data_IF_579316115416
#
_entry.id   IF_579316115416
#
_cell.length_a   1.000
_cell.length_b   1.000
_cell.length_c   1.000
_cell.angle_alpha   90.00
_cell.angle_beta   90.00
_cell.angle_gamma   90.00
#
_symmetry.space_group_name_H-M   'P 1'
#
loop_
_entity.id
_entity.type
_entity.pdbx_description
1 polymer ?
#
# COMPACT_ATOMS: atom_id res chain seq x y z
N UNK A 1 -10.17 -16.41 -10.27
CA UNK A 1 -10.27 -14.47 -9.81
C UNK A 1 -11.70 -13.95 -10.40
N UNK A 2 -12.00 -13.38 -11.73
CA UNK A 2 -13.63 -13.25 -12.35
C UNK A 2 -14.86 -14.28 -12.14
N UNK A 3 -14.74 -15.59 -11.77
CA UNK A 3 -15.98 -15.81 -11.59
C UNK A 3 -16.14 -16.28 -9.57
N UNK A 4 -14.82 -16.02 -9.03
CA UNK A 4 -15.49 -15.89 -7.58
C UNK A 4 -15.68 -14.82 -6.91
N UNK A 5 -15.36 -13.53 -7.89
CA UNK A 5 -15.43 -11.73 -7.73
C UNK A 5 -16.86 -11.82 -7.91
N UNK A 6 -17.71 -12.66 -9.05
CA UNK A 6 -18.56 -12.30 -9.42
C UNK A 6 -19.95 -12.82 -8.57
N UNK A 7 -19.58 -14.28 -7.76
CA UNK A 7 -20.76 -14.57 -7.38
C UNK A 7 -21.07 -14.29 -5.97
N UNK A 8 -19.45 -13.31 -5.26
CA UNK A 8 -18.94 -12.44 -4.64
C UNK A 8 -20.10 -11.52 -4.18
N UNK A 9 -19.79 -10.92 -5.16
CA UNK A 9 -20.55 -9.60 -5.58
C UNK A 9 -22.23 -9.62 -5.55
N UNK A 10 -22.78 -10.90 -6.16
CA UNK A 10 -23.87 -10.88 -6.13
C UNK A 10 -24.69 -11.07 -4.90
N UNK A 11 -23.56 -12.24 -3.99
CA UNK A 11 -24.33 -12.27 -2.22
C UNK A 11 -24.19 -11.21 -1.95
N UNK A 12 -22.90 -9.81 -1.75
CA UNK A 12 -23.22 -8.57 -1.05
C UNK A 12 -24.32 -8.08 -1.42
N UNK A 13 -24.53 -7.84 -2.89
CA UNK A 13 -25.36 -7.32 -3.16
C UNK A 13 -27.14 -7.61 -2.52
N UNK A 14 -26.96 -9.05 -2.02
CA UNK A 14 -28.59 -9.27 -1.39
C UNK A 14 -28.45 -8.92 0.11
N UNK A 15 -27.24 -8.41 1.00
CA UNK A 15 -27.50 -8.93 2.20
C UNK A 15 -26.69 -6.76 2.77
N UNK A 16 -25.49 -6.72 1.83
CA UNK A 16 -25.36 -4.98 2.09
C UNK A 16 -26.55 -4.01 1.57
N UNK A 17 -26.24 -2.67 1.89
CA UNK A 17 -27.07 -1.11 1.59
C UNK A 17 -26.01 -1.22 0.45
N UNK A 18 -26.61 -0.57 -0.46
CA UNK A 18 -25.43 0.23 -1.95
C UNK A 18 -24.54 0.55 -2.20
N UNK A 19 -24.27 1.35 -0.35
CA UNK A 19 -22.94 1.85 -0.71
C UNK A 19 -21.72 1.27 0.01
N UNK A 20 -22.28 0.23 0.94
CA UNK A 20 -21.06 -0.94 1.38
C UNK A 20 -21.06 -2.00 0.69
N UNK A 21 -22.00 -2.06 -0.25
CA UNK A 21 -21.63 -2.87 -1.86
C UNK A 21 -20.48 -2.39 -2.55
N UNK A 22 -20.55 -0.79 -2.85
CA UNK A 22 -19.54 -0.13 -3.58
C UNK A 22 -18.46 -0.05 -2.55
N UNK A 23 -18.12 0.38 -1.87
CA UNK A 23 -16.66 0.39 -1.04
C UNK A 23 -16.40 -1.30 -0.71
N UNK A 24 -16.99 -2.48 -0.38
CA UNK A 24 -17.00 -3.48 -0.59
C UNK A 24 -16.12 -3.92 -1.68
N UNK A 25 -16.70 -4.04 -2.74
CA UNK A 25 -16.40 -3.97 -4.48
C UNK A 25 -15.11 -3.34 -4.45
N UNK A 26 -15.01 -1.96 -4.56
CA UNK A 26 -13.80 -1.02 -4.69
C UNK A 26 -12.77 -1.47 -4.04
N UNK A 27 -12.56 -1.78 -2.65
CA UNK A 27 -12.12 -2.62 -1.58
C UNK A 27 -11.40 -3.96 -2.65
N UNK A 28 -11.87 -4.47 -2.85
CA UNK A 28 -11.64 -6.17 -3.44
C UNK A 28 -10.92 -5.18 -4.69
N UNK A 29 -11.68 -4.64 -5.77
CA UNK A 29 -10.90 -4.12 -6.48
C UNK A 29 -9.85 -3.58 -7.07
N UNK A 30 -9.39 -2.45 -5.81
CA UNK A 30 -8.09 -1.68 -5.96
C UNK A 30 -7.38 -2.69 -5.61
N UNK A 31 -7.19 -3.55 -4.39
CA UNK A 31 -6.28 -4.62 -4.09
C UNK A 31 -6.31 -5.68 -5.17
N UNK A 32 -6.69 -6.06 -6.18
CA UNK A 32 -6.08 -6.98 -7.20
C UNK A 32 -6.00 -5.96 -8.18
N UNK A 33 -6.55 -4.72 -8.20
CA UNK A 33 -5.47 -3.77 -9.00
C UNK A 33 -3.71 -3.57 -9.44
N UNK A 34 -3.96 -2.91 -7.55
CA UNK A 34 -2.41 -2.73 -7.34
C UNK A 34 -1.06 -3.81 -7.36
N UNK A 35 -2.02 -4.93 -8.10
CA UNK A 35 -1.25 -6.45 -7.62
C UNK A 35 -0.31 -6.27 -9.48
N UNK A 36 -0.96 -5.53 -10.40
CA UNK A 36 -0.74 -5.25 -11.94
C UNK A 36 0.66 -4.09 -11.78
N UNK A 37 1.82 -4.53 -11.78
CA UNK A 37 2.77 -3.94 -12.44
C UNK A 37 2.24 -2.31 -12.83
N UNK A 38 1.88 -2.49 -14.11
CA UNK A 38 1.55 -1.18 -14.93
C UNK A 38 0.49 -0.15 -13.80
N UNK A 39 -0.14 -0.66 -13.32
CA UNK A 39 -1.23 0.19 -12.37
C UNK A 39 -0.22 0.80 -11.12
N UNK A 40 0.41 -0.22 -10.58
CA UNK A 40 1.12 0.43 -9.05
C UNK A 40 2.52 1.09 -10.30
N UNK A 41 2.78 0.81 -11.02
CA UNK A 41 3.59 2.26 -11.85
C UNK A 41 2.99 3.67 -11.83
N UNK A 42 1.31 3.00 -12.37
CA UNK A 42 0.69 4.29 -12.50
C UNK A 42 0.42 5.23 -11.03
N UNK A 43 -0.05 4.36 -10.27
CA UNK A 43 0.03 4.65 -8.66
C UNK A 43 1.03 5.43 -8.42
N UNK A 44 2.52 5.09 -8.41
CA UNK A 44 3.93 5.78 -8.22
C UNK A 44 3.99 7.45 -8.46
N UNK A 45 3.80 7.32 -10.03
CA UNK A 45 4.10 8.77 -10.22
C UNK A 45 2.53 9.72 -10.18
N UNK A 46 1.17 9.17 -10.16
CA UNK A 46 -0.01 9.97 -9.77
C UNK A 46 -0.26 10.44 -8.75
N UNK A 47 0.29 9.86 -7.49
CA UNK A 47 0.00 9.83 -5.93
C UNK A 47 0.27 11.37 -5.52
N UNK A 48 -0.53 12.31 -4.75
CA UNK A 48 -0.44 13.33 -4.59
C UNK A 48 0.03 12.93 -2.88
N UNK A 49 1.06 13.81 -2.43
CA UNK A 49 2.02 13.90 -0.83
C UNK A 49 0.72 14.64 -0.46
N UNK A 50 0.51 14.32 1.02
CA UNK A 50 -0.31 14.86 2.18
C UNK A 50 0.65 15.74 2.94
N UNK A 51 1.07 16.91 2.44
CA UNK A 51 1.93 17.61 3.08
C UNK A 51 1.63 17.52 4.59
N UNK A 52 2.84 17.90 5.51
CA UNK A 52 2.17 18.49 6.73
C UNK A 52 2.09 19.48 7.09
N UNK A 53 1.61 20.63 8.35
CA UNK A 53 1.83 21.96 8.11
C UNK A 53 3.12 21.99 8.30
N UNK A 54 3.21 23.24 7.84
CA UNK A 54 4.93 24.00 7.70
C UNK A 54 5.88 23.38 7.39
N UNK A 55 5.76 21.87 6.32
CA UNK A 55 6.45 21.67 5.15
C UNK A 55 6.69 22.45 4.05
N UNK A 56 7.56 23.11 3.50
CA UNK A 56 8.00 24.01 2.30
C UNK A 56 8.01 22.61 0.81
N UNK A 57 8.54 21.36 1.32
CA UNK A 57 8.60 20.73 0.45
C UNK A 57 8.33 19.56 -0.18
N UNK A 58 8.30 18.99 -0.98
CA UNK A 58 7.34 17.71 -0.99
C UNK A 58 8.24 16.61 -0.90
N UNK A 59 8.52 15.49 -0.10
CA UNK A 59 8.90 14.61 -0.07
C UNK A 59 8.63 13.07 -0.96
N UNK A 60 9.58 12.62 -1.73
CA UNK A 60 9.45 11.92 -2.92
C UNK A 60 9.68 10.57 -2.07
N UNK A 61 8.05 9.62 -2.45
CA UNK A 61 7.81 7.99 -1.59
C UNK A 61 8.76 7.39 -2.64
N UNK A 62 9.21 6.36 -2.09
CA UNK A 62 9.64 5.11 -1.98
C UNK A 62 9.56 4.21 -3.27
N UNK A 63 8.45 4.68 -3.67
CA UNK A 63 7.74 4.14 -5.51
C UNK A 63 7.87 4.73 -6.23
N UNK A 64 8.01 5.78 -6.47
CA UNK A 64 8.60 6.87 -7.62
C UNK A 64 10.25 6.85 -7.59
N UNK A 65 10.72 6.29 -6.87
CA UNK A 65 12.18 5.65 -7.11
C UNK A 65 12.25 4.37 -7.72
N UNK A 66 11.36 3.83 -8.08
CA UNK A 66 11.42 2.30 -8.70
C UNK A 66 11.22 2.21 -10.45
N UNK A 67 11.64 1.43 -10.84
CA UNK A 67 11.39 1.18 -12.60
C UNK A 67 9.83 -0.15 -12.25
N UNK A 68 9.91 0.36 -13.59
CA UNK A 68 8.31 -0.39 -13.53
C UNK A 68 8.87 -2.62 -13.48
N UNK A 69 9.80 -2.81 -13.71
CA UNK A 69 10.15 -3.88 -13.60
C UNK A 69 10.37 -4.42 -11.97
N UNK A 70 10.70 -3.18 -11.01
CA UNK A 70 10.42 -3.08 -9.99
C UNK A 70 9.42 -3.16 -8.89
N UNK A 71 7.91 -2.41 -9.31
CA UNK A 71 7.21 -2.57 -8.92
C UNK A 71 6.08 -3.56 -9.56
N UNK A 72 6.51 -4.77 -8.98
CA UNK A 72 6.26 -6.12 -9.18
C UNK A 72 5.98 -6.62 -8.00
N UNK A 73 4.76 -6.75 -8.00
CA UNK A 73 4.24 -7.56 -6.61
C UNK A 73 4.11 -8.95 -6.86
N UNK A 74 4.97 -10.10 -6.26
CA UNK A 74 5.01 -11.32 -6.24
C UNK A 74 4.27 -12.26 -5.84
N UNK A 75 3.35 -11.55 -4.94
CA UNK A 75 2.12 -12.23 -4.80
C UNK A 75 1.63 -11.62 -3.00
N UNK A 76 0.29 -12.29 -3.29
CA UNK A 76 -0.02 -11.92 -1.61
C UNK A 76 -0.49 -13.00 -0.61
N UNK A 77 0.15 -12.49 0.66
CA UNK A 77 0.17 -13.01 1.92
C UNK A 77 -0.73 -12.86 2.49
N UNK A 78 -2.15 -13.64 3.36
CA UNK A 78 -2.84 -13.44 4.36
C UNK A 78 -2.54 -13.30 5.75
N UNK A 79 -2.12 -12.50 6.49
CA UNK A 79 -1.64 -12.47 8.29
C UNK A 79 -1.82 -13.57 8.66
N UNK A 80 -1.01 -14.60 9.31
CA UNK A 80 -1.48 -15.22 10.40
C UNK A 80 -2.17 -15.08 11.58
N UNK A 81 -3.50 -15.75 11.53
CA UNK A 81 -4.47 -15.79 12.58
C UNK A 81 -3.40 -15.97 13.84
N UNK A 82 -3.60 -15.89 15.38
CA UNK A 82 -2.75 -16.09 16.54
C UNK A 82 -2.51 -17.17 17.07
N UNK A 83 -3.10 -18.42 15.85
CA UNK A 83 -3.03 -19.70 16.58
C UNK A 83 -1.80 -20.43 15.57
N UNK A 84 -1.91 -19.55 14.28
CA UNK A 84 -0.68 -20.03 13.18
C UNK A 84 0.29 -19.64 13.70
N UNK A 85 1.71 -20.06 12.55
CA UNK A 85 3.23 -19.80 13.08
C UNK A 85 3.15 -18.59 12.27
N UNK A 86 4.32 -17.48 12.97
CA UNK A 86 4.64 -16.58 12.01
C UNK A 86 5.12 -16.87 10.97
N UNK A 87 5.18 -15.75 10.14
CA UNK A 87 5.96 -15.60 8.79
C UNK A 87 7.33 -15.39 8.82
N UNK A 88 8.49 -15.96 8.49
CA UNK A 88 9.61 -16.55 8.79
C UNK A 88 10.52 -15.27 8.05
N UNK A 89 10.00 -14.53 7.07
CA UNK A 89 11.04 -13.90 6.57
C UNK A 89 10.00 -12.62 6.28
N UNK A 90 10.19 -11.73 6.25
CA UNK A 90 9.71 -9.80 5.24
C UNK A 90 10.58 -9.50 4.27
N UNK A 91 9.08 -10.06 3.61
CA UNK A 91 9.58 -10.83 2.25
C UNK A 91 8.95 -9.09 1.22
N UNK A 92 10.63 -8.15 0.76
CA UNK A 92 9.77 -7.39 -0.18
C UNK A 92 9.11 -7.89 -1.47
N UNK A 93 7.89 -7.02 -1.31
CA UNK A 93 7.36 -6.84 -2.61
C UNK A 93 6.23 -8.08 -2.61
N UNK A 94 6.00 -8.05 -1.90
CA UNK A 94 4.50 -9.24 -1.31
C UNK A 94 3.79 -8.31 -0.53
N UNK A 95 2.56 -8.25 -1.54
CA UNK A 95 1.41 -7.35 -0.50
C UNK A 95 1.10 -8.90 0.97
N UNK A 96 0.93 -8.55 1.90
CA UNK A 96 0.39 -8.57 2.96
C UNK A 96 -1.15 -7.97 3.24
N UNK A 97 -2.16 -8.79 3.63
CA UNK A 97 -3.74 -8.40 4.07
C UNK A 97 -3.60 -9.05 5.75
N UNK A 98 -4.19 -8.06 5.91
CA UNK A 98 -4.46 -8.31 7.50
C UNK A 98 -5.77 -9.40 7.95
N UNK A 99 -5.33 -10.39 8.55
CA UNK A 99 -6.62 -11.48 8.57
C UNK A 99 -8.19 -11.06 8.43
N UNK A 100 -8.15 -10.15 9.77
CA UNK A 100 -9.40 -9.28 10.01
C UNK A 100 -10.29 -8.77 9.07
N UNK A 101 -11.34 -8.64 8.78
CA UNK A 101 -11.79 -7.65 7.65
C UNK A 101 -11.81 -6.17 8.53
N UNK A 102 -12.04 -5.31 7.86
CA UNK A 102 -12.54 -4.12 8.31
C UNK A 102 -11.19 -3.58 8.99
N UNK A 103 -9.96 -3.96 8.92
CA UNK A 103 -8.81 -3.70 9.54
C UNK A 103 -8.68 -2.07 9.60
N UNK A 104 -8.63 -1.70 11.09
CA UNK A 104 -8.90 0.15 11.63
C UNK A 104 -7.87 1.23 10.67
N UNK A 105 -6.13 0.56 10.22
CA UNK A 105 -5.34 0.72 10.05
C UNK A 105 -5.07 1.18 8.38
N UNK A 106 -5.08 -0.22 7.95
CA UNK A 106 -4.70 -0.66 6.66
C UNK A 106 -5.64 -1.97 6.13
N UNK A 107 -6.29 -1.81 4.86
CA UNK A 107 -6.40 -3.02 3.73
C UNK A 107 -5.23 -4.01 3.70
N UNK A 108 -3.53 -3.33 3.18
CA UNK A 108 -2.63 -4.17 3.21
C UNK A 108 -1.66 -3.27 3.05
N UNK A 109 -0.64 -4.28 3.09
CA UNK A 109 1.21 -3.24 3.47
C UNK A 109 1.69 -4.42 2.45
N UNK A 110 3.52 -3.49 2.30
CA UNK A 110 3.98 -4.39 1.59
C UNK A 110 5.60 -3.58 1.72
N UNK A 111 6.08 -4.72 1.94
CA UNK A 111 8.00 -3.90 2.00
C UNK A 111 8.62 -4.28 0.95
N UNK A 112 9.33 -2.72 1.05
CA UNK A 112 10.27 -1.73 -0.45
C UNK A 112 11.40 -1.61 -0.08
N UNK A 113 12.93 -2.00 -0.61
CA UNK A 113 13.88 -1.90 -0.41
C UNK A 113 14.45 -0.67 -1.52
N UNK A 114 14.99 0.24 -0.60
CA UNK A 114 15.21 1.63 -1.35
C UNK A 114 16.21 2.61 -1.07
N UNK A 115 16.31 3.47 -1.38
CA UNK A 115 17.59 4.54 -1.86
C UNK A 115 17.45 6.05 -0.97
N UNK A 116 18.19 6.40 -0.30
CA UNK A 116 18.03 7.65 0.51
C UNK A 116 16.65 8.53 -0.23
N UNK A 117 16.15 9.58 0.29
CA UNK A 117 15.00 9.88 -0.61
C UNK A 117 15.88 11.50 -1.10
N UNK A 118 14.72 11.85 -2.33
CA UNK A 118 15.22 12.85 -2.78
C UNK A 118 13.77 13.56 -2.28
N UNK A 119 14.08 15.22 -2.44
CA UNK A 119 13.33 16.25 -1.74
C UNK A 119 12.88 16.72 -3.14
N UNK A 120 12.08 17.50 -3.22
CA UNK A 120 11.16 17.67 -4.98
C UNK A 120 10.83 19.46 -4.52
N UNK A 121 11.26 20.17 -5.60
CA UNK A 121 10.82 21.15 -5.63
C UNK A 121 9.78 21.52 -6.98
N UNK A 122 8.49 21.75 -6.90
CA UNK A 122 7.13 21.93 -7.80
C UNK A 122 6.27 21.16 -7.52
N UNK A 123 5.10 21.69 -8.29
CA UNK A 123 3.89 20.68 -8.28
C UNK A 123 3.55 19.62 -9.56
N UNK A 124 2.97 18.60 -9.36
CA UNK A 124 3.09 17.67 -10.05
C UNK A 124 1.96 18.38 -11.03
N UNK A 125 1.98 17.90 -12.45
CA UNK A 125 1.25 18.00 -13.52
C UNK A 125 -0.11 17.26 -13.19
N UNK A 126 -1.02 17.71 -14.43
CA UNK A 126 -2.36 16.85 -13.93
C UNK A 126 -1.92 15.34 -14.57
N UNK A 127 -0.97 15.04 -15.26
CA UNK A 127 -0.28 13.86 -15.54
C UNK A 127 0.54 13.29 -14.94
N UNK A 128 0.72 13.97 -13.39
CA UNK A 128 1.52 13.25 -12.53
C UNK A 128 3.08 13.63 -13.05
N UNK A 129 3.42 13.96 -14.21
CA UNK A 129 4.58 14.56 -14.49
C UNK A 129 5.08 15.46 -13.81
N UNK A 130 6.12 14.97 -13.15
CA UNK A 130 7.72 16.46 -12.32
C UNK A 130 7.78 17.37 -13.38
N UNK A 131 7.27 18.87 -13.04
CA UNK A 131 8.14 20.29 -14.00
C UNK A 131 8.77 20.36 -12.58
N UNK A 132 10.25 20.20 -12.49
CA UNK A 132 11.18 20.70 -11.35
C UNK A 132 12.57 19.68 -10.66
N UNK A 133 13.41 20.44 -10.52
CA UNK A 133 14.51 19.80 -10.11
C UNK A 133 14.62 19.06 -8.92
N UNK A 134 14.74 17.31 -9.13
CA UNK A 134 14.90 16.64 -7.81
C UNK A 134 15.99 16.45 -6.95
N UNK A 135 15.93 17.07 -6.04
CA UNK A 135 17.12 17.17 -4.85
C UNK A 135 17.53 15.47 -3.93
N UNK A 136 18.77 15.37 -4.12
CA UNK A 136 18.88 13.97 -3.12
C UNK A 136 19.17 15.27 -1.52
N UNK A 137 18.40 14.87 -0.71
CA UNK A 137 18.51 15.46 0.60
C UNK A 137 19.76 15.74 1.13
N UNK A 138 20.48 16.41 1.69
CA UNK A 138 21.78 16.64 2.59
C UNK A 138 22.09 15.59 3.98
N UNK A 139 21.89 14.38 3.69
CA UNK A 139 22.05 13.58 4.86
C UNK A 139 23.27 12.71 4.28
N UNK A 140 24.54 13.09 5.56
CA UNK A 140 25.58 12.87 5.49
C UNK A 140 25.57 11.01 4.58
N UNK A 141 27.06 11.06 4.26
CA UNK A 141 27.55 9.81 4.08
C UNK A 141 27.89 9.29 5.83
N UNK A 142 27.04 8.58 6.30
CA UNK A 142 27.48 8.14 7.82
C UNK A 142 27.68 6.93 7.40
N UNK A 143 27.48 5.91 8.72
CA UNK A 143 27.35 4.60 8.75
C UNK A 143 26.22 3.78 7.86
N UNK A 144 25.21 4.55 7.94
CA UNK A 144 24.33 4.41 7.63
C UNK A 144 23.41 4.34 6.40
N UNK A 145 24.36 4.67 5.51
CA UNK A 145 24.49 4.60 4.32
C UNK A 145 24.66 3.33 3.68
N UNK A 146 25.75 2.40 4.81
CA UNK A 146 25.60 0.56 4.28
C UNK A 146 24.30 -0.31 4.16
N UNK A 147 23.19 -0.16 5.14
CA UNK A 147 22.13 -1.02 5.05
C UNK A 147 21.35 -0.05 4.23
N UNK A 148 20.89 -1.41 3.47
CA UNK A 148 19.99 -0.62 2.69
C UNK A 148 18.10 -0.17 3.01
N UNK A 149 17.85 0.82 3.20
CA UNK A 149 16.64 1.88 3.74
C UNK A 149 15.84 0.70 3.36
N UNK A 150 15.03 0.41 4.30
CA UNK A 150 13.78 -0.46 4.44
C UNK A 150 12.18 0.36 4.21
N UNK A 151 11.15 0.14 3.71
CA UNK A 151 10.55 1.04 4.03
C UNK A 151 8.64 -0.05 3.84
N UNK A 152 8.15 0.27 4.96
CA UNK A 152 6.94 -0.22 4.76
C UNK A 152 5.83 0.72 3.94
N UNK A 153 4.79 0.13 3.02
CA UNK A 153 3.88 1.11 2.06
C UNK A 153 3.05 0.25 2.49
N UNK A 154 1.78 1.46 3.62
CA UNK A 154 0.58 0.42 3.56
C UNK A 154 -0.22 1.34 2.98
N UNK A 155 -0.77 0.31 2.17
CA UNK A 155 -2.52 0.72 1.66
C UNK A 155 -3.67 1.00 1.81
N UNK A 156 -4.70 1.66 2.18
CA UNK A 156 -5.74 2.12 2.48
C UNK A 156 -6.79 2.70 1.44
N UNK A 157 -7.73 1.72 1.02
CA UNK A 157 -8.86 2.03 -0.04
C UNK A 157 -9.89 2.62 0.89
N UNK A 158 -10.73 3.91 0.22
CA UNK A 158 -11.85 4.76 0.56
C UNK A 158 -12.39 4.87 -0.17
N UNK A 159 -13.69 5.12 -0.23
CA UNK A 159 -15.11 5.96 -0.25
C UNK A 159 -15.00 6.92 0.54
N UNK A 160 -14.70 7.65 1.39
CA UNK A 160 -14.75 8.55 2.16
C UNK A 160 -13.83 9.24 1.80
N UNK A 161 -13.69 11.25 2.40
CA UNK A 161 -12.79 11.59 2.04
C UNK A 161 -12.10 11.89 3.21
N UNK A 162 -12.50 11.27 4.31
CA UNK A 162 -11.26 10.85 5.74
C UNK A 162 -11.48 9.69 5.96
N UNK A 163 -10.45 9.26 6.72
CA UNK A 163 -10.18 7.95 6.85
C UNK A 163 -9.05 8.02 8.71
N UNK A 164 -9.57 8.91 9.13
CA UNK A 164 -9.09 9.26 11.12
C UNK A 164 -8.49 7.57 11.07
N UNK A 165 -7.37 7.84 11.97
CA UNK A 165 -7.17 6.12 13.26
C UNK A 165 -7.10 7.12 14.47
N UNK A 166 -6.81 6.29 15.44
CA UNK A 166 -6.23 5.95 16.71
C UNK A 166 -5.11 5.23 17.34
N UNK A 167 -4.84 5.83 18.39
CA UNK A 167 -3.09 5.60 18.80
C UNK A 167 -3.27 4.17 18.92
N UNK A 168 -4.47 3.77 19.85
CA UNK A 168 -4.97 2.32 20.03
C UNK A 168 -4.73 1.38 18.75
N UNK A 169 -5.77 2.10 17.53
CA UNK A 169 -5.71 0.68 16.52
C UNK A 169 -4.45 1.10 16.10
N UNK A 170 -3.25 1.65 16.18
CA UNK A 170 -1.78 1.91 15.59
C UNK A 170 -1.25 0.59 16.37
N UNK A 171 -1.17 1.01 17.39
CA UNK A 171 -0.38 -0.14 18.63
C UNK A 171 -1.01 -1.12 18.51
N UNK A 172 -2.20 -1.91 18.15
CA UNK A 172 -2.87 -3.20 17.71
C UNK A 172 -1.88 -3.35 16.35
N UNK A 173 -1.92 -2.64 15.71
CA UNK A 173 -1.40 -2.72 14.17
C UNK A 173 -0.07 -3.11 14.44
N UNK A 174 0.91 -2.26 15.07
CA UNK A 174 2.58 -2.16 15.51
C UNK A 174 2.39 -3.85 15.83
N UNK A 175 1.62 -4.38 16.67
CA UNK A 175 1.70 -6.06 17.61
C UNK A 175 0.99 -6.69 16.63
N UNK A 176 0.37 -6.46 15.55
CA UNK A 176 0.10 -7.46 14.47
C UNK A 176 1.15 -7.98 13.86
N UNK A 177 1.99 -6.60 12.86
CA UNK A 177 3.03 -7.15 12.40
C UNK A 177 4.36 -7.61 13.44
N UNK A 178 4.62 -7.07 14.21
CA UNK A 178 5.42 -8.05 15.03
C UNK A 178 5.26 -9.82 15.72
N UNK A 179 4.09 -9.84 15.96
CA UNK A 179 3.45 -11.25 16.15
C UNK A 179 3.65 -12.02 14.79
N UNK A 180 3.34 -11.46 13.39
CA UNK A 180 3.42 -12.26 12.30
C UNK A 180 4.48 -12.52 11.70
N UNK A 181 5.62 -11.85 11.95
CA UNK A 181 6.99 -11.58 10.84
C UNK A 181 8.02 -12.29 12.35
N UNK A 182 8.90 -13.43 11.84
CA UNK A 182 9.87 -14.04 13.13
C UNK A 182 10.99 -12.88 13.18
N UNK A 183 11.27 -12.34 12.34
CA UNK A 183 12.43 -11.32 12.16
C UNK A 183 11.96 -9.95 12.52
N UNK A 184 10.33 -9.68 12.90
CA UNK A 184 10.27 -8.53 13.14
C UNK A 184 11.06 -7.50 13.73
N UNK A 185 11.61 -8.06 14.69
CA UNK A 185 12.62 -7.08 15.60
C UNK A 185 14.12 -6.30 14.61
N UNK A 186 14.38 -7.31 14.27
CA UNK A 186 15.96 -6.79 13.29
C UNK A 186 15.51 -6.23 11.76
N UNK A 187 14.24 -6.69 11.70
CA UNK A 187 13.43 -6.05 10.25
C UNK A 187 13.17 -4.70 10.46
N UNK A 188 12.72 -4.24 11.80
CA UNK A 188 11.66 -3.11 11.52
C UNK A 188 12.76 -2.00 12.39
N UNK A 189 14.47 -2.32 12.74
CA UNK A 189 15.36 -1.27 12.68
C UNK A 189 15.32 -0.57 10.85
N UNK A 190 15.53 0.92 11.76
CA UNK A 190 15.70 2.04 10.65
C UNK A 190 13.97 1.75 9.46
N UNK A 191 13.48 1.39 9.94
CA UNK A 191 11.94 1.36 8.67
C UNK A 191 11.33 2.68 8.70
N UNK A 192 11.28 2.72 7.44
CA UNK A 192 10.18 4.12 7.08
C UNK A 192 8.91 3.83 7.08
N UNK A 193 8.18 4.36 7.31
CA UNK A 193 6.74 4.21 6.89
C UNK A 193 6.43 5.36 6.00
N UNK A 194 5.04 4.74 4.79
CA UNK A 194 4.31 5.53 4.14
C UNK A 194 2.95 4.96 4.23
N UNK A 195 2.30 6.02 3.95
CA UNK A 195 0.84 5.54 3.71
C UNK A 195 -0.07 6.30 2.79
N UNK A 196 -0.39 5.10 1.58
CA UNK A 196 -1.49 5.82 0.78
C UNK A 196 -2.51 5.47 0.68
N UNK A 197 -3.36 6.34 0.47
CA UNK A 197 -4.60 6.31 0.03
C UNK A 197 -5.34 6.12 -1.26
N UNK A 198 -6.03 5.36 -1.46
CA UNK A 198 -6.41 4.90 -2.53
C UNK A 198 -8.14 5.66 -3.08
N UNK A 199 -8.53 6.24 -3.30
CA UNK A 199 -10.08 6.98 -3.52
C UNK A 199 -10.68 6.31 -4.40
N UNK A 200 -11.87 5.93 -4.39
CA UNK A 200 -12.99 5.86 -4.79
C UNK A 200 -13.29 6.91 -5.77
N UNK A 201 -13.29 6.38 -7.06
CA UNK A 201 -13.74 7.77 -8.27
C UNK A 201 -15.19 8.11 -8.14
N UNK A 202 -15.60 9.21 -8.36
CA UNK A 202 -16.55 9.68 -7.90
C UNK A 202 -17.03 10.13 -6.36
N UNK A 203 -16.61 9.34 -5.32
CA UNK A 203 -16.70 9.98 -3.72
C UNK A 203 -15.95 10.42 -3.26
N UNK A 204 -15.66 10.08 -1.69
CA UNK A 204 -14.83 11.01 -1.35
C UNK A 204 -13.48 11.11 -1.76
N UNK A 205 -12.75 12.55 -1.84
CA UNK A 205 -11.12 12.01 -1.92
C UNK A 205 -10.07 12.59 -0.64
N UNK A 206 -9.93 11.91 0.13
CA UNK A 206 -8.26 12.26 0.62
C UNK A 206 -7.70 13.92 0.20
N UNK A 207 -7.89 15.23 0.55
CA UNK A 207 -7.35 16.01 0.18
C UNK A 207 -6.03 16.65 1.17
N UNK A 208 -6.52 16.01 2.23
CA UNK A 208 -6.33 16.46 3.91
C UNK A 208 -5.17 15.57 4.56
N UNK A 209 -3.70 15.97 4.87
CA UNK A 209 -3.43 14.57 5.80
C UNK A 209 -4.07 14.44 7.02
N UNK A 210 -4.30 12.54 6.64
CA UNK A 210 -5.02 12.53 8.52
C UNK A 210 -4.50 12.20 9.28
N UNK A 211 -5.56 12.41 10.57
CA UNK A 211 -4.96 12.76 11.88
C UNK A 211 -5.01 11.33 13.02
N UNK A 212 -4.46 11.14 14.05
CA UNK A 212 -4.50 10.25 14.83
C UNK A 212 -5.02 10.76 15.87
N UNK A 213 -6.52 10.45 16.53
CA UNK A 213 -7.87 11.72 16.32
C UNK A 213 -7.05 11.82 18.04
N UNK A 214 -6.64 10.93 18.82
CA UNK A 214 -6.33 10.93 20.36
C UNK A 214 -4.78 11.37 20.68
N UNK A 215 -4.70 11.27 19.67
CA UNK A 215 -2.84 11.52 19.86
C UNK A 215 -2.37 12.49 20.67
N UNK A 216 -3.33 14.07 20.50
CA UNK A 216 -3.19 14.89 21.00
C UNK A 216 -3.74 14.64 22.90
N UNK A 217 -4.13 13.69 23.09
CA UNK A 217 -4.56 13.56 24.39
C UNK A 217 -3.85 12.94 25.13
N UNK A 218 -3.15 11.82 24.34
CA UNK A 218 -2.44 11.00 24.83
C UNK A 218 -1.37 11.35 24.95
N UNK A 219 -0.45 12.59 24.05
CA UNK A 219 0.93 13.60 24.28
C UNK A 219 0.73 14.01 25.83
N UNK A 220 -0.46 14.36 26.07
CA UNK A 220 -0.41 15.45 27.54
C UNK A 220 -1.05 15.10 28.59
N UNK A 221 -1.14 13.39 28.42
CA UNK A 221 -1.41 12.82 29.24
C UNK A 221 -0.14 12.03 30.50
N UNK A 222 0.55 12.33 31.50
CA UNK A 222 1.26 12.35 32.68
C UNK A 222 1.08 10.74 32.87
N UNK A 223 0.28 9.93 32.20
CA UNK A 223 0.26 8.80 32.81
C UNK A 223 1.08 7.62 32.55
N UNK A 224 1.92 7.16 32.56
CA UNK A 224 3.37 5.91 32.36
C UNK A 224 2.59 4.87 31.44
N UNK A 225 1.13 4.47 31.95
CA UNK A 225 0.94 3.15 31.14
C UNK A 225 0.20 3.58 29.38
N UNK A 226 0.32 4.94 29.25
CA UNK A 226 -0.16 5.92 27.73
C UNK A 226 2.24 5.53 27.06
N UNK A 227 2.73 5.45 27.61
CA UNK A 227 3.83 4.93 26.61
C UNK A 227 3.68 4.58 25.54
N UNK A 228 3.41 3.50 25.10
CA UNK A 228 2.54 2.75 23.63
C UNK A 228 2.20 3.46 22.93
N UNK A 229 0.99 4.36 23.67
CA UNK A 229 0.15 4.80 22.62
C UNK A 229 1.11 6.27 22.34
N UNK A 230 2.05 6.63 23.01
CA UNK A 230 2.73 8.06 22.64
C UNK A 230 3.73 7.61 21.32
N UNK A 231 4.02 6.51 21.71
CA UNK A 231 5.54 6.03 20.70
C UNK A 231 4.77 5.71 19.11
N UNK A 232 3.13 5.20 19.45
CA UNK A 232 2.46 4.96 18.25
C UNK A 232 1.58 6.71 17.72
N UNK A 233 1.80 7.89 18.69
CA UNK A 233 1.71 9.07 18.19
C UNK A 233 2.62 9.66 17.50
N UNK A 234 4.07 9.50 18.21
CA UNK A 234 4.85 10.32 17.47
C UNK A 234 5.06 9.34 16.02
N UNK A 235 5.09 7.80 15.87
CA UNK A 235 5.16 7.38 14.60
C UNK A 235 3.79 7.69 13.50
N UNK A 236 3.05 8.00 13.93
CA UNK A 236 2.09 8.48 13.06
C UNK A 236 2.26 9.93 12.37
N UNK A 237 2.78 10.61 13.13
CA UNK A 237 3.14 11.80 13.02
C UNK A 237 4.33 11.71 11.80
N UNK A 238 5.59 10.60 12.33
CA UNK A 238 6.30 10.21 10.99
C UNK A 238 5.94 9.75 9.94
N UNK A 239 5.07 8.80 9.57
CA UNK A 239 4.45 8.65 8.19
C UNK A 239 4.10 9.35 7.24
N UNK A 240 4.47 9.33 6.09
CA UNK A 240 4.37 10.19 5.27
C UNK A 240 3.06 9.58 4.53
N UNK A 241 2.20 10.14 4.05
CA UNK A 241 0.69 10.03 3.41
C UNK A 241 0.82 10.55 2.00
N UNK A 242 -0.15 9.70 1.47
CA UNK A 242 -0.01 10.00 -0.12
C UNK A 242 -1.18 9.85 -0.66
N UNK A 243 -1.90 10.50 -1.30
CA UNK A 243 -3.34 9.67 -1.94
C UNK A 243 -3.39 9.84 -3.27
N UNK A 244 -4.34 8.64 -3.84
CA UNK A 244 -4.05 8.78 -5.37
C UNK A 244 -5.68 8.45 -5.46
N UNK A 245 -6.53 8.93 -6.80
CA UNK A 245 -7.76 8.44 -6.93
C UNK A 245 -7.41 7.49 -8.65
N UNK A 246 -7.89 6.34 -8.68
CA UNK A 246 -7.72 5.27 -9.74
C UNK A 246 -8.16 5.84 -11.03
N UNK A 247 -7.89 6.55 -11.73
CA UNK A 247 -8.42 7.34 -12.85
C UNK A 247 -9.02 6.95 -14.09
N UNK A 248 -9.37 7.07 -15.15
CA UNK A 248 -9.88 6.51 -16.05
C UNK A 248 -8.84 5.46 -17.05
N UNK A 249 -7.52 6.42 -16.87
CA UNK A 249 -6.24 6.24 -17.82
C UNK A 249 -6.03 4.89 -16.73
N UNK A 250 -5.88 4.75 -15.69
CA UNK A 250 -5.27 3.74 -14.89
C UNK A 250 -6.37 2.84 -15.03
N UNK A 251 -7.17 2.72 -14.71
CA UNK A 251 -8.70 1.69 -15.45
C UNK A 251 -8.23 0.95 -16.49
N UNK A 252 -8.26 1.50 -17.58
CA UNK A 252 -7.93 1.40 -18.54
C UNK A 252 -6.26 0.40 -19.10
N UNK A 253 -5.31 0.79 -18.00
CA UNK A 253 -4.56 0.17 -17.91
C UNK A 253 -4.76 -1.15 -17.36
N UNK A 254 -5.18 -1.35 -15.74
CA UNK A 254 -5.95 -2.48 -15.59
C UNK A 254 -6.31 -3.37 -16.68
N UNK A 255 -7.25 -2.92 -17.37
CA UNK A 255 -7.99 -3.48 -18.59
C UNK A 255 -7.06 -4.67 -19.83
N UNK A 256 -6.30 -3.88 -20.00
CA UNK A 256 -5.40 -4.01 -21.17
C UNK A 256 -4.51 -4.88 -20.54
N UNK A 257 -4.14 -4.72 -18.83
CA UNK A 257 -2.74 -5.86 -18.70
C UNK A 257 -3.11 -6.81 -18.02
N UNK A 258 -5.05 -7.11 -17.93
CA UNK A 258 -6.18 -8.23 -17.77
C UNK A 258 -5.81 -9.17 -18.74
N UNK A 259 -6.37 -8.26 -20.15
CA UNK A 259 -6.55 -9.21 -21.44
C UNK A 259 -5.21 -9.60 -21.62
N UNK A 260 -4.39 -8.97 -21.57
CA UNK A 260 -2.80 -9.82 -21.95
C UNK A 260 -2.02 -10.90 -21.15
N UNK A 261 -2.78 -10.95 -19.65
CA UNK A 261 -2.28 -11.90 -18.76
C UNK A 261 -3.48 -12.92 -19.23
N UNK A 262 -4.40 -12.35 -19.54
CA UNK A 262 -5.29 -13.91 -19.78
C UNK A 262 -4.68 -14.64 -21.67
N UNK A 263 -4.44 -13.57 -22.28
CA UNK A 263 -4.13 -14.11 -23.72
C UNK A 263 -2.76 -14.76 -23.53
N UNK A 264 -1.79 -14.29 -22.84
CA UNK A 264 -0.26 -15.49 -21.97
C UNK A 264 -1.44 -16.60 -21.98
N UNK A 265 -2.25 -16.90 -20.67
CA UNK A 265 -2.81 -17.86 -19.65
C UNK A 265 -3.17 -18.50 -20.95
N UNK A 266 -4.17 -18.56 -21.87
CA UNK A 266 -4.45 -19.18 -23.20
C UNK A 266 -3.50 -19.99 -23.99
N UNK A 267 -2.54 -19.14 -24.40
CA UNK A 267 -1.53 -19.32 -24.68
C UNK A 267 -0.72 -20.15 -24.40
N UNK A 268 -0.23 -20.79 -23.14
CA UNK A 268 0.16 -21.26 -22.23
C UNK A 268 -0.60 -22.77 -22.69
N UNK A 269 -1.94 -22.41 -22.00
CA UNK A 269 -2.94 -23.77 -22.08
C UNK A 269 -3.03 -24.50 -23.76
N UNK A 270 -3.37 -23.69 -24.33
CA UNK A 270 -3.11 -24.27 -26.21
C UNK A 270 -1.79 -24.85 -26.56
N UNK A 271 -0.50 -23.89 -26.16
CA UNK A 271 0.63 -24.42 -26.53
C UNK A 271 1.15 -25.70 -25.79
N UNK A 272 0.39 -26.15 -24.75
CA UNK A 272 0.75 -26.92 -23.88
C UNK A 272 0.42 -28.36 -24.46
N UNK A 273 -0.61 -28.31 -25.25
CA UNK A 273 -1.33 -29.82 -26.04
C UNK A 273 -0.57 -29.89 -27.10
N UNK A 274 0.16 -29.14 -27.93
CA UNK A 274 0.81 -29.65 -29.15
C UNK A 274 1.49 -30.44 -28.73
N UNK A 275 2.65 -30.80 -27.74
CA UNK A 275 3.67 -31.44 -27.56
C UNK A 275 3.60 -33.21 -26.77
N UNK A 276 2.56 -33.41 -27.58
CA UNK A 276 1.91 -35.13 -27.43
C UNK A 276 2.15 -36.30 -28.50
N UNK A 277 2.32 -35.38 -29.63
CA UNK A 277 1.95 -36.24 -30.89
C UNK A 277 2.59 -35.87 -32.03
N UNK A 278 3.95 -36.84 -31.86
CA UNK A 278 5.04 -37.12 -32.45
C UNK A 278 6.26 -38.31 -31.91
N UNK A 279 5.93 -39.13 -31.74
CA UNK A 279 6.53 -40.81 -31.78
C UNK A 279 6.22 -41.53 -31.59
N UNK A 280 5.78 -41.86 -33.04
CA UNK A 280 6.17 -43.45 -33.61
C UNK A 280 5.49 -44.09 -34.81
N UNK A 281 6.35 -43.93 -35.57
CA UNK A 281 6.06 -44.80 -37.02
C UNK A 281 7.81 -45.10 -36.62
#
# INVERSE_FOLDING_TARGET
MLVYLKRDAAAKMLIMSPEETVASLFEEYSFYALLFKEVLYSVSYMMKYLRREGEVRDVVSVLEGLHLNQLDLRGVEVLPTARQRPIAECRYMVMYKPCIPNYPVVDAFFFVEGHPHKQRNGEKGADGRVKGEVWRGFNAVGEDARRPKKTIVMVQVTTSDKHPTSTTALVSFQQTIARNFAEWDTFSENLRWEMIYVNCPGMGIINERQVCEDADEVNRSADGAMAERKNAAKLWEGIHQWQVTISDPMSATFALAQEEKAKSFISLLIGSEGAKETSKE
#
